data_IF_642770626761
#
_entry.id   IF_642770626761
#
_cell.length_a   1.000
_cell.length_b   1.000
_cell.length_c   1.000
_cell.angle_alpha   90.00
_cell.angle_beta   90.00
_cell.angle_gamma   90.00
#
_symmetry.space_group_name_H-M   'P 1'
#
loop_
_entity.id
_entity.type
_entity.pdbx_description
1 polymer ?
#
# COMPACT_ATOMS: atom_id res chain seq x y z
N UNK A 1 -11.93 -20.96 3.28
CA UNK A 1 -10.70 -20.51 4.53
C UNK A 1 -10.56 -18.88 3.98
N UNK A 2 -11.26 -17.91 5.13
CA UNK A 2 -10.79 -16.53 4.83
C UNK A 2 -9.86 -15.82 5.23
N UNK A 3 -8.86 -15.67 3.97
CA UNK A 3 -7.62 -15.35 3.91
C UNK A 3 -7.86 -13.64 4.85
N UNK A 4 -7.15 -13.09 5.91
CA UNK A 4 -7.83 -12.05 6.55
C UNK A 4 -6.64 -11.02 5.63
N UNK A 5 -6.62 -10.26 5.18
CA UNK A 5 -5.76 -9.59 4.25
C UNK A 5 -4.85 -8.49 6.14
N UNK A 6 -3.47 -8.12 5.38
CA UNK A 6 -2.71 -7.26 6.29
C UNK A 6 -3.63 -5.81 7.58
N UNK A 7 -4.46 -5.55 6.66
CA UNK A 7 -5.79 -4.76 7.30
C UNK A 7 -5.94 -5.21 8.54
N UNK A 8 -6.64 -6.28 8.46
CA UNK A 8 -7.12 -6.69 9.67
C UNK A 8 -6.51 -7.17 11.18
N UNK A 9 -4.99 -6.82 10.99
CA UNK A 9 -4.23 -6.41 11.86
C UNK A 9 -4.17 -5.48 12.65
N UNK A 10 -4.76 -4.21 11.90
CA UNK A 10 -4.38 -2.75 12.34
C UNK A 10 -5.79 -2.77 13.28
N UNK A 11 -7.00 -3.23 13.18
CA UNK A 11 -7.98 -2.90 13.55
C UNK A 11 -8.44 -3.76 15.29
N UNK A 12 -7.49 -4.88 15.25
CA UNK A 12 -6.73 -5.45 16.97
C UNK A 12 -6.29 -4.04 17.80
N UNK A 13 -5.73 -2.72 17.59
CA UNK A 13 -5.68 -2.08 17.87
C UNK A 13 -6.91 -1.06 18.25
N UNK A 14 -6.44 -0.28 19.24
CA UNK A 14 -7.75 0.82 19.86
C UNK A 14 -7.39 2.17 20.00
N UNK A 15 -8.30 3.06 19.60
CA UNK A 15 -7.88 4.69 19.65
C UNK A 15 -8.99 5.11 18.42
N UNK A 16 -9.37 6.22 18.61
CA UNK A 16 -10.01 6.99 17.73
C UNK A 16 -9.96 7.03 16.23
N UNK A 17 -8.51 6.65 15.64
CA UNK A 17 -8.59 6.15 14.49
C UNK A 17 -8.97 5.25 13.94
N UNK A 18 -8.72 4.30 14.94
CA UNK A 18 -8.68 2.34 14.22
C UNK A 18 -10.40 2.34 14.51
N UNK A 19 -10.88 3.04 15.59
CA UNK A 19 -12.69 3.15 15.31
C UNK A 19 -13.19 3.87 14.49
N UNK A 20 -12.67 4.75 13.99
CA UNK A 20 -12.96 4.88 12.92
C UNK A 20 -13.29 4.42 11.13
N UNK A 21 -12.07 3.53 11.48
CA UNK A 21 -11.51 2.40 10.01
C UNK A 21 -12.27 1.78 10.20
N UNK A 22 -12.77 1.06 11.92
CA UNK A 22 -13.48 0.09 11.70
C UNK A 22 -15.43 0.30 11.34
N UNK A 23 -15.60 1.46 11.23
CA UNK A 23 -16.96 1.89 10.98
C UNK A 23 -17.36 1.62 9.61
N UNK A 24 -18.44 0.48 9.08
CA UNK A 24 -18.56 0.06 7.80
C UNK A 24 -18.48 0.96 6.62
N UNK A 25 -19.13 2.06 6.95
CA UNK A 25 -18.69 3.78 5.48
C UNK A 25 -17.69 3.74 5.31
N UNK A 26 -16.70 3.92 6.01
CA UNK A 26 -15.39 4.50 6.33
C UNK A 26 -14.40 3.08 5.10
N UNK A 27 -14.56 1.74 5.77
CA UNK A 27 -13.94 0.47 5.56
C UNK A 27 -14.43 0.45 4.56
N UNK A 28 -15.40 0.80 3.93
CA UNK A 28 -15.72 0.04 2.38
C UNK A 28 -15.47 1.21 1.17
N UNK A 29 -15.44 2.34 1.60
CA UNK A 29 -14.82 3.74 0.69
C UNK A 29 -13.20 4.09 0.96
N UNK A 30 -12.54 2.94 1.87
CA UNK A 30 -11.18 2.72 1.32
C UNK A 30 -10.37 1.80 0.80
N UNK A 31 -11.81 0.25 0.51
CA UNK A 31 -11.27 -0.81 0.06
C UNK A 31 -11.78 -0.63 -1.48
N UNK A 32 -10.60 -1.06 -2.32
CA UNK A 32 -10.90 -1.57 -3.38
C UNK A 32 -11.27 -2.37 -4.00
N UNK A 33 -12.67 -2.90 -4.32
CA UNK A 33 -13.44 -3.96 -4.62
C UNK A 33 -13.07 -4.62 -6.04
N UNK A 34 -12.22 -4.11 -6.99
CA UNK A 34 -11.86 -5.00 -8.11
C UNK A 34 -10.91 -5.90 -7.65
N UNK A 35 -11.26 -7.58 -8.92
CA UNK A 35 -9.86 -8.58 -8.37
C UNK A 35 -9.18 -8.60 -9.24
N UNK A 36 -8.10 -8.56 -8.75
CA UNK A 36 -6.98 -8.15 -9.71
C UNK A 36 -7.00 -9.26 -11.16
N UNK A 37 -6.53 -9.12 -11.79
CA UNK A 37 -6.65 -9.90 -13.34
C UNK A 37 -5.08 -11.16 -13.07
N UNK A 38 -5.82 -12.06 -13.19
CA UNK A 38 -4.79 -13.49 -12.53
C UNK A 38 -3.49 -13.65 -13.49
N UNK A 39 -3.72 -13.04 -14.73
CA UNK A 39 -2.87 -12.74 -16.13
C UNK A 39 -1.74 -11.62 -15.52
N UNK A 40 -2.08 -10.76 -15.41
CA UNK A 40 -1.31 -9.28 -14.80
C UNK A 40 -0.29 -9.89 -13.29
N UNK A 41 -1.46 -10.66 -13.09
CA UNK A 41 -0.38 -11.01 -11.33
C UNK A 41 0.71 -11.89 -11.39
N UNK A 42 0.55 -12.96 -12.68
CA UNK A 42 1.33 -14.43 -12.97
C UNK A 42 2.26 -12.77 -13.45
N UNK A 43 2.20 -12.35 -14.46
CA UNK A 43 3.44 -11.38 -15.42
C UNK A 43 3.85 -10.67 -14.47
N UNK A 44 3.27 -9.88 -13.63
CA UNK A 44 4.43 -9.02 -12.23
C UNK A 44 5.23 -9.96 -11.17
N UNK A 45 4.79 -11.36 -11.22
CA UNK A 45 5.19 -12.34 -10.17
C UNK A 45 6.75 -12.78 -11.19
N UNK A 46 6.40 -13.35 -12.59
CA UNK A 46 7.26 -13.64 -13.35
C UNK A 46 8.59 -12.71 -13.63
N UNK A 47 7.81 -11.78 -14.55
CA UNK A 47 9.06 -10.63 -14.94
C UNK A 47 9.37 -9.67 -14.16
N UNK A 48 8.87 -9.20 -12.88
CA UNK A 48 8.91 -8.68 -11.58
C UNK A 48 9.52 -8.69 -10.76
N UNK A 49 9.26 -10.41 -10.17
CA UNK A 49 10.16 -10.88 -9.04
C UNK A 49 11.27 -11.83 -9.92
N UNK A 50 10.94 -12.86 -10.32
CA UNK A 50 11.40 -14.22 -10.61
C UNK A 50 10.80 -14.90 -11.29
N UNK A 51 10.64 -15.56 -12.48
CA UNK A 51 10.33 -17.33 -12.97
C UNK A 51 10.22 -18.05 -12.01
N UNK A 52 10.71 -18.38 -11.18
CA UNK A 52 11.32 -19.20 -9.97
C UNK A 52 11.63 -19.32 -8.89
N UNK A 53 10.62 -18.68 -8.54
CA UNK A 53 10.62 -17.93 -6.99
C UNK A 53 10.23 -19.53 -5.97
N UNK A 54 11.06 -19.61 -5.00
CA UNK A 54 10.92 -20.45 -4.26
C UNK A 54 9.71 -20.49 -3.11
N UNK A 55 9.08 -20.96 -2.17
CA UNK A 55 8.42 -21.13 -0.88
C UNK A 55 8.59 -19.68 -0.45
N UNK A 56 9.45 -19.38 -0.09
CA UNK A 56 10.02 -18.52 1.15
C UNK A 56 10.16 -17.11 0.41
N UNK A 57 10.50 -17.16 -0.98
CA UNK A 57 10.56 -15.80 -1.75
C UNK A 57 9.18 -15.63 -2.04
N UNK A 58 8.21 -16.61 -2.22
CA UNK A 58 6.89 -16.21 -2.56
C UNK A 58 6.31 -15.69 -1.35
N UNK A 59 6.66 -15.87 -0.52
CA UNK A 59 6.23 -15.46 1.05
C UNK A 59 7.06 -14.01 1.43
N UNK A 60 7.49 -13.98 0.82
CA UNK A 60 9.03 -12.72 0.82
C UNK A 60 8.06 -11.56 -0.27
N UNK A 61 7.51 -11.70 -1.31
CA UNK A 61 6.93 -10.98 -2.38
C UNK A 61 5.19 -10.62 -2.10
N UNK A 62 5.01 -11.60 -0.73
CA UNK A 62 3.24 -11.57 -0.86
C UNK A 62 2.39 -10.80 -1.62
N UNK A 63 1.94 -9.56 -1.36
CA UNK A 63 0.66 -9.31 -2.28
C UNK A 63 0.78 -8.11 -2.83
N UNK A 64 2.53 -7.91 -3.33
CA UNK A 64 3.13 -6.64 -4.21
C UNK A 64 2.70 -7.24 -5.40
N UNK A 65 2.53 -8.26 -6.35
CA UNK A 65 1.78 -8.61 -7.47
C UNK A 65 0.76 -8.30 -7.53
N UNK A 66 -0.35 -8.73 -6.92
CA UNK A 66 -1.34 -7.95 -6.63
C UNK A 66 -1.91 -6.61 -6.48
N UNK A 67 -0.86 -5.59 -5.89
CA UNK A 67 -0.82 -4.61 -5.48
C UNK A 67 -0.32 -3.98 -7.36
N UNK A 68 0.43 -4.36 -7.92
CA UNK A 68 0.60 -3.76 -9.19
C UNK A 68 0.15 -4.19 -9.84
N UNK A 69 -0.43 -5.36 -10.45
CA UNK A 69 -1.70 -5.60 -11.13
C UNK A 69 -2.74 -4.94 -11.54
N UNK A 70 -3.25 -4.25 -10.44
CA UNK A 70 -4.24 -3.51 -10.37
C UNK A 70 -3.85 -1.91 -10.94
N UNK A 71 -2.53 -1.61 -11.06
CA UNK A 71 -2.14 -0.48 -11.36
C UNK A 71 -1.93 -0.04 -12.87
N UNK A 72 -1.33 -1.59 -13.39
CA UNK A 72 -1.47 -1.80 -14.79
C UNK A 72 -2.34 -1.06 -15.65
N UNK A 73 -3.82 -0.56 -15.56
CA UNK A 73 -4.96 -0.30 -15.71
C UNK A 73 -4.84 0.83 -15.80
N UNK A 74 -4.14 1.69 -15.91
CA UNK A 74 -4.09 3.26 -15.85
C UNK A 74 -4.30 4.41 -14.32
N UNK A 75 -3.58 3.28 -13.48
CA UNK A 75 -3.44 3.96 -11.73
C UNK A 75 -2.04 4.36 -11.19
N UNK A 76 -1.95 4.42 -10.07
CA UNK A 76 -0.32 5.08 -9.52
C UNK A 76 -0.56 4.14 -7.88
N UNK A 77 0.42 3.14 -7.75
CA UNK A 77 0.75 2.71 -6.62
C UNK A 77 1.28 4.08 -5.53
N UNK A 78 1.23 4.01 -4.24
CA UNK A 78 1.75 4.68 -3.46
C UNK A 78 2.50 3.74 -2.23
N UNK A 79 3.88 4.26 -2.00
CA UNK A 79 4.64 3.51 -1.32
C UNK A 79 5.07 4.14 -0.70
N UNK A 80 5.35 3.66 0.72
CA UNK A 80 6.91 4.02 1.66
C UNK A 80 7.88 3.04 1.33
N UNK A 81 8.00 2.19 0.05
CA UNK A 81 8.93 1.83 -0.02
C UNK A 81 10.34 2.87 -0.53
N UNK A 82 11.58 2.26 -0.44
CA UNK A 82 12.54 3.17 -1.02
C UNK A 82 13.00 2.46 -2.07
N UNK A 83 13.22 2.62 -3.38
CA UNK A 83 13.92 2.22 -4.42
C UNK A 83 15.65 2.00 -4.25
N UNK A 84 15.23 0.64 -4.26
CA UNK A 84 16.66 -0.33 -4.64
C UNK A 84 17.01 -0.54 -5.53
N UNK A 85 17.45 -0.91 -7.13
CA UNK A 85 17.33 -0.98 -8.09
C UNK A 85 18.26 -2.36 -7.84
N UNK A 86 18.89 -2.12 -7.31
CA UNK A 86 20.11 -3.15 -7.29
C UNK A 86 19.88 -4.51 -6.30
N UNK A 87 18.74 -4.40 -5.79
CA UNK A 87 17.85 -5.63 -4.96
C UNK A 87 17.02 -6.28 -6.34
N UNK A 88 17.12 -7.46 -6.07
CA UNK A 88 16.50 -9.05 -7.24
C UNK A 88 15.80 -9.52 -6.59
N UNK A 89 14.78 -10.51 -7.49
CA UNK A 89 14.15 -11.64 -6.82
C UNK A 89 12.94 -11.27 -5.54
N UNK A 90 12.84 -12.01 -4.63
CA UNK A 90 12.08 -11.63 -3.26
C UNK A 90 12.42 -10.41 -3.20
N UNK A 91 13.54 -9.68 -2.72
CA UNK A 91 13.92 -8.83 -2.22
C UNK A 91 13.81 -7.24 -2.95
N UNK A 92 13.04 -7.77 -4.17
CA UNK A 92 12.92 -6.18 -5.29
C UNK A 92 11.82 -5.06 -4.38
N UNK A 93 12.01 -3.78 -4.77
CA UNK A 93 10.89 -2.91 -4.10
C UNK A 93 10.20 -2.18 -5.30
N UNK A 94 8.60 -2.62 -4.58
CA UNK A 94 7.80 -1.87 -5.13
C UNK A 94 8.32 -0.66 -6.38
N UNK A 95 8.34 0.42 -5.99
CA UNK A 95 8.77 1.41 -7.18
C UNK A 95 9.42 0.86 -8.35
N UNK A 96 10.35 0.01 -8.11
CA UNK A 96 11.65 -0.74 -9.00
C UNK A 96 10.23 -1.56 -9.67
N UNK A 97 10.02 -2.37 -9.15
CA UNK A 97 9.22 -3.44 -9.84
C UNK A 97 7.84 -2.58 -10.96
N UNK A 98 7.47 -1.20 -10.07
CA UNK A 98 6.70 -0.38 -11.00
C UNK A 98 7.20 0.09 -11.96
N UNK A 99 7.97 0.60 -12.06
CA UNK A 99 9.25 1.02 -13.04
C UNK A 99 9.46 0.37 -14.19
N UNK A 100 9.53 -0.81 -13.87
CA UNK A 100 9.94 -1.90 -15.10
C UNK A 100 8.61 -2.12 -15.98
N UNK A 101 7.42 -1.87 -15.11
CA UNK A 101 6.14 -2.19 -15.60
C UNK A 101 5.50 -0.68 -16.80
N UNK A 102 5.98 0.85 -16.28
CA UNK A 102 5.95 1.99 -16.88
C UNK A 102 4.29 2.21 -16.02
N UNK A 103 4.73 1.89 -14.69
CA UNK A 103 3.33 2.09 -13.77
C UNK A 103 4.10 3.27 -12.73
N UNK A 104 3.65 4.51 -12.32
CA UNK A 104 3.91 5.64 -12.17
C UNK A 104 3.69 4.77 -10.65
N UNK A 105 5.02 5.08 -9.62
CA UNK A 105 4.67 4.75 -8.36
C UNK A 105 5.41 6.46 -7.41
N UNK A 106 4.77 6.33 -6.18
CA UNK A 106 4.85 7.92 -5.58
C UNK A 106 4.64 7.39 -4.52
N UNK A 107 5.23 8.20 -3.49
CA UNK A 107 5.47 8.39 -2.15
C UNK A 107 4.25 9.07 -1.50
N UNK A 108 4.04 9.35 -0.21
CA UNK A 108 2.63 9.33 0.41
C UNK A 108 3.10 11.11 0.35
N UNK A 109 3.90 11.60 0.69
CA UNK A 109 3.54 12.99 0.38
C UNK A 109 3.64 13.53 -0.94
N UNK A 110 3.87 12.65 -1.70
CA UNK A 110 3.77 13.69 -3.34
C UNK A 110 2.18 13.28 -4.05
N UNK A 111 1.78 12.20 -3.21
CA UNK A 111 0.38 12.40 -3.06
C UNK A 111 -0.38 13.14 -2.40
N UNK A 112 -0.18 13.83 -1.29
CA UNK A 112 -0.71 14.76 -0.49
C UNK A 112 -0.77 15.61 -1.21
N UNK A 113 0.51 16.25 -1.72
CA UNK A 113 1.15 17.48 -2.93
C UNK A 113 0.65 17.38 -4.25
N UNK A 114 0.11 16.08 -4.44
CA UNK A 114 -0.35 16.24 -5.77
C UNK A 114 -2.52 16.15 -5.83
N UNK A 115 -2.66 15.74 -4.76
CA UNK A 115 -4.15 16.22 -4.21
C UNK A 115 -4.30 17.43 -3.78
N UNK A 116 -3.48 18.17 -4.03
CA UNK A 116 -3.43 19.91 -2.90
C UNK A 116 -4.36 19.48 -1.29
N UNK A 117 -3.92 18.55 -0.81
CA UNK A 117 -4.59 17.89 0.81
C UNK A 117 -4.86 18.66 1.67
N UNK A 118 -5.52 19.92 1.80
CA UNK A 118 -5.58 20.61 3.05
C UNK A 118 -6.22 20.33 3.95
N UNK A 119 -6.00 20.07 5.16
CA UNK A 119 -6.91 20.02 5.94
C UNK A 119 -7.15 21.24 6.58
N UNK A 120 -8.53 21.52 7.00
CA UNK A 120 -9.22 22.78 7.94
C UNK A 120 -8.83 22.89 9.30
N UNK A 121 -7.50 21.87 9.48
CA UNK A 121 -7.40 21.87 10.89
C UNK A 121 -7.31 23.10 11.35
N UNK A 122 -7.73 22.99 13.15
CA UNK A 122 -7.66 23.90 13.79
C UNK A 122 -6.71 23.94 15.16
N UNK A 123 -5.42 24.22 15.04
CA UNK A 123 -5.20 23.82 16.78
C UNK A 123 -6.09 24.23 17.65
N UNK A 124 -5.92 22.97 18.43
CA UNK A 124 -6.48 23.03 19.94
C UNK A 124 -6.20 24.21 20.98
N UNK A 125 -6.81 24.84 21.64
CA UNK A 125 -6.22 25.61 22.89
C UNK A 125 -5.76 24.60 23.27
N UNK A 126 -4.18 24.89 23.11
CA UNK A 126 -3.09 23.97 24.08
C UNK A 126 -3.28 24.53 26.03
N UNK A 127 -3.85 23.79 26.79
CA UNK A 127 -3.75 24.31 28.03
C UNK A 127 -2.37 24.51 28.08
N UNK A 128 -2.15 25.79 28.85
CA UNK A 128 -0.70 25.80 29.09
C UNK A 128 -1.11 25.13 30.90
N UNK A 129 0.09 24.03 31.16
CA UNK A 129 0.30 23.34 32.05
C UNK A 129 0.97 24.41 32.82
N UNK A 130 0.30 25.15 34.04
CA UNK A 130 1.22 26.06 35.09
C UNK A 130 1.85 25.25 35.53
N UNK A 131 3.06 25.32 36.20
CA UNK A 131 3.98 23.98 36.94
C UNK A 131 3.34 24.96 38.73
N UNK A 132 3.04 23.93 39.41
CA UNK A 132 3.37 24.28 40.97
C UNK A 132 4.83 24.25 41.70
#
# INVERSE_FOLDING_TARGET
MKRFPVFWQWLRHNGALVDWLKEEENKNALLFMEEANPELVAAVTTKGYAADLDEAELEMVGRDPFLIAHAVADRCVVSFDVSAPSKKRANRKVPDVCADFGIKCITLFSLIETLDFTTEWKPGKVARIESW
#
